data_IF_878310740664
#
_entry.id   IF_878310740664
#
_cell.length_a   1.000
_cell.length_b   1.000
_cell.length_c   1.000
_cell.angle_alpha   90.00
_cell.angle_beta   90.00
_cell.angle_gamma   90.00
#
_symmetry.space_group_name_H-M   'P 1'
#
loop_
_entity.id
_entity.type
_entity.pdbx_description
1 polymer ?
#
# COMPACT_ATOMS: atom_id res chain seq x y z
N UNK A 1 10.43 6.72 -12.47
CA UNK A 1 10.32 8.11 -12.24
C UNK A 1 8.96 8.60 -12.87
N UNK A 2 8.89 8.50 -14.22
CA UNK A 2 7.66 8.57 -14.88
C UNK A 2 6.53 7.78 -14.36
N UNK A 3 6.68 6.53 -13.91
CA UNK A 3 5.86 5.51 -13.45
C UNK A 3 5.23 5.70 -12.28
N UNK A 4 5.73 6.82 -11.25
CA UNK A 4 5.37 7.40 -9.82
C UNK A 4 4.30 8.33 -10.30
N UNK A 5 5.22 9.15 -11.20
CA UNK A 5 4.15 10.86 -12.03
C UNK A 5 2.92 10.26 -12.61
N UNK A 6 3.02 9.16 -13.53
CA UNK A 6 2.07 8.86 -14.23
C UNK A 6 0.52 8.57 -13.36
N UNK A 7 0.90 7.19 -12.51
CA UNK A 7 -0.22 6.93 -11.77
C UNK A 7 -0.84 8.19 -10.64
N UNK A 8 -0.15 9.43 -9.87
CA UNK A 8 -0.31 10.77 -9.35
C UNK A 8 -1.26 11.01 -11.03
N UNK A 9 -0.38 11.47 -11.95
CA UNK A 9 -1.39 12.48 -12.79
C UNK A 9 -2.56 11.71 -13.41
N UNK A 10 -2.90 10.33 -13.19
CA UNK A 10 -4.18 9.74 -13.49
C UNK A 10 -5.00 9.66 -12.16
N UNK A 11 -4.77 10.47 -11.34
CA UNK A 11 -5.56 10.51 -10.17
C UNK A 11 -5.40 10.13 -9.28
N UNK A 12 -4.64 8.98 -9.18
CA UNK A 12 -4.49 8.24 -8.06
C UNK A 12 -3.24 8.99 -6.87
N UNK A 13 -3.96 8.54 -5.30
CA UNK A 13 -3.38 9.26 -4.18
C UNK A 13 -2.33 9.05 -4.10
N UNK A 14 -1.51 10.32 -3.99
CA UNK A 14 0.04 10.44 -3.86
C UNK A 14 0.25 9.44 -2.52
N UNK A 15 -0.12 9.67 -1.49
CA UNK A 15 -0.32 9.03 -0.17
C UNK A 15 -1.51 7.90 0.28
N UNK A 16 -1.77 6.91 -0.94
CA UNK A 16 -2.72 5.91 -0.83
C UNK A 16 -1.63 4.56 -1.01
N UNK A 17 -1.82 3.15 -0.52
CA UNK A 17 -1.31 2.42 -1.25
C UNK A 17 -1.88 1.74 -2.34
N UNK A 18 -3.22 2.39 -2.84
CA UNK A 18 -3.82 1.78 -4.40
C UNK A 18 -2.68 2.14 -5.17
N UNK A 19 -1.59 3.11 -5.11
CA UNK A 19 -0.76 3.49 -6.27
C UNK A 19 0.51 2.58 -6.60
N UNK A 20 0.33 1.60 -5.21
CA UNK A 20 1.18 0.15 -5.32
C UNK A 20 -0.05 -1.10 -6.31
N UNK A 21 -1.00 -0.61 -6.37
CA UNK A 21 -1.97 -1.58 -7.08
C UNK A 21 -1.34 -1.86 -8.52
N UNK A 22 -1.06 -3.47 -9.04
CA UNK A 22 -0.95 -3.92 -10.46
C UNK A 22 -1.73 -3.37 -11.18
N UNK A 23 -1.21 -3.09 -12.66
CA UNK A 23 -2.52 -2.86 -13.30
C UNK A 23 -3.38 -4.30 -13.74
N UNK A 24 -4.47 -4.25 -14.22
CA UNK A 24 -5.03 -5.34 -14.36
C UNK A 24 -4.74 -6.41 -15.48
N UNK A 25 -4.34 -7.58 -15.67
CA UNK A 25 -3.29 -8.49 -16.33
C UNK A 25 -4.17 -9.57 -16.49
N UNK A 26 -3.65 -10.13 -17.47
CA UNK A 26 -4.54 -11.81 -17.92
C UNK A 26 -3.81 -12.90 -17.33
N UNK A 27 -3.56 -13.70 -16.37
CA UNK A 27 -3.06 -14.76 -15.67
C UNK A 27 -3.76 -16.27 -16.43
N UNK A 28 -3.70 -16.93 -17.74
CA UNK A 28 -4.16 -18.15 -18.12
C UNK A 28 -3.68 -18.95 -17.29
N UNK A 29 -4.56 -20.05 -17.03
CA UNK A 29 -3.99 -21.38 -16.84
C UNK A 29 -3.63 -22.27 -17.09
N UNK A 30 -4.10 -22.66 -18.54
CA UNK A 30 -4.27 -23.63 -19.66
C UNK A 30 -3.46 -22.97 -21.28
N UNK A 31 -3.36 -23.62 -21.93
CA UNK A 31 -2.78 -23.17 -22.79
C UNK A 31 -4.23 -22.96 -24.15
N UNK A 32 -5.03 -23.74 -23.78
CA UNK A 32 -7.07 -23.22 -23.93
C UNK A 32 -7.05 -21.74 -23.69
N UNK A 33 -6.36 -21.33 -22.61
CA UNK A 33 -7.45 -20.02 -22.26
C UNK A 33 -5.88 -18.73 -22.67
N UNK A 34 -4.48 -18.97 -22.84
CA UNK A 34 -3.94 -18.71 -23.94
C UNK A 34 -4.27 -18.26 -25.01
N UNK A 35 -4.81 -19.65 -25.75
CA UNK A 35 -5.45 -19.30 -27.57
C UNK A 35 -6.52 -18.62 -27.41
N UNK A 36 -7.25 -19.17 -26.43
CA UNK A 36 -8.83 -18.12 -26.35
C UNK A 36 -8.66 -16.80 -25.99
N UNK A 37 -7.45 -15.90 -25.16
CA UNK A 37 -7.10 -14.76 -24.58
C UNK A 37 -6.87 -13.89 -26.14
N UNK A 38 -5.65 -14.93 -26.60
CA UNK A 38 -4.88 -14.51 -28.23
C UNK A 38 -6.07 -14.25 -29.53
N UNK A 39 -7.22 -15.29 -29.66
CA UNK A 39 -8.15 -14.90 -30.03
C UNK A 39 -8.80 -13.62 -29.67
N UNK A 40 -9.75 -13.57 -28.56
CA UNK A 40 -10.43 -12.18 -28.44
C UNK A 40 -9.53 -10.84 -28.63
N UNK A 41 -8.53 -10.95 -28.56
CA UNK A 41 -7.43 -9.71 -28.80
C UNK A 41 -7.38 -9.39 -30.23
N UNK A 42 -7.27 -10.37 -30.94
CA UNK A 42 -7.18 -9.97 -32.63
C UNK A 42 -8.74 -9.59 -32.86
N UNK A 43 -9.65 -10.15 -32.53
CA UNK A 43 -11.13 -10.08 -32.74
C UNK A 43 -11.27 -8.64 -32.67
N UNK A 44 -10.87 -8.11 -31.85
CA UNK A 44 -11.26 -6.55 -30.62
C UNK A 44 -10.09 -5.30 -31.03
N UNK A 45 -9.06 -6.17 -31.81
CA UNK A 45 -7.57 -5.17 -32.03
C UNK A 45 -7.19 -5.70 -33.34
N UNK A 46 -6.49 -4.20 -34.18
CA UNK A 46 -6.06 -4.60 -35.66
C UNK A 46 -4.45 -4.87 -34.22
N UNK A 47 -4.16 -6.32 -34.43
CA UNK A 47 -2.90 -6.84 -33.99
C UNK A 47 -2.06 -6.47 -35.11
N UNK A 48 -2.21 -6.35 -36.51
CA UNK A 48 -0.72 -6.17 -37.37
C UNK A 48 -0.40 -4.30 -36.81
N UNK A 49 -1.25 -3.67 -36.18
CA UNK A 49 -0.48 -2.26 -35.86
C UNK A 49 -0.30 -2.12 -34.74
N UNK A 50 -0.60 -2.82 -33.39
CA UNK A 50 -0.65 -2.95 -32.06
C UNK A 50 -0.34 -4.20 -31.95
N UNK A 51 0.74 -3.50 -30.64
CA UNK A 51 1.82 -4.99 -30.19
C UNK A 51 1.03 -5.95 -29.76
N UNK A 52 0.95 -7.02 -29.59
CA UNK A 52 0.61 -8.37 -29.14
C UNK A 52 -0.01 -8.39 -27.07
N UNK A 53 1.15 -7.80 -27.02
CA UNK A 53 1.79 -7.46 -25.31
C UNK A 53 0.76 -6.23 -24.80
N UNK A 54 0.71 -5.48 -25.57
CA UNK A 54 -0.27 -4.13 -25.62
C UNK A 54 -1.64 -4.33 -25.49
N UNK A 55 -1.87 -4.88 -26.95
CA UNK A 55 -3.53 -5.76 -26.85
C UNK A 55 -3.88 -6.42 -25.94
N UNK A 56 -2.88 -7.41 -25.18
CA UNK A 56 -3.24 -8.39 -24.31
C UNK A 56 -3.70 -7.30 -22.69
N UNK A 57 -2.95 -6.20 -22.36
CA UNK A 57 -2.84 -5.11 -21.93
C UNK A 57 -3.71 -4.69 -21.36
N UNK A 58 -4.60 -3.98 -22.77
CA UNK A 58 -5.32 -2.86 -23.15
C UNK A 58 -6.73 -3.70 -23.04
N UNK A 59 -7.28 -5.14 -23.51
CA UNK A 59 -8.27 -5.92 -23.09
C UNK A 59 -8.58 -5.99 -21.89
N UNK A 60 -7.20 -6.49 -21.12
CA UNK A 60 -7.36 -6.75 -20.05
C UNK A 60 -8.11 -5.72 -18.78
N UNK A 61 -7.19 -4.63 -19.46
CA UNK A 61 -8.04 -2.98 -18.97
C UNK A 61 -9.33 -2.95 -19.05
N UNK A 62 -10.50 -2.77 -19.95
CA UNK A 62 -11.43 -2.82 -20.56
C UNK A 62 -11.98 -3.48 -19.95
N UNK A 63 -12.20 -5.44 -19.73
CA UNK A 63 -12.62 -6.33 -19.08
C UNK A 63 -12.95 -5.89 -17.66
N UNK A 64 -11.87 -5.64 -17.00
CA UNK A 64 -11.34 -5.41 -15.50
C UNK A 64 -12.75 -4.10 -15.24
N UNK A 65 -12.85 -3.12 -16.22
CA UNK A 65 -13.26 -1.83 -15.83
C UNK A 65 -14.55 -1.79 -16.44
N UNK A 66 -14.88 -3.48 -17.16
CA UNK A 66 -16.49 -3.01 -17.95
C UNK A 66 -17.91 -2.41 -17.27
N UNK A 67 -17.84 -3.07 -16.16
CA UNK A 67 -18.70 -2.31 -15.39
C UNK A 67 -18.79 -1.16 -15.13
N UNK A 68 -17.53 -0.08 -15.23
CA UNK A 68 -17.40 1.33 -14.92
C UNK A 68 -17.87 1.81 -16.04
N UNK A 69 -17.11 1.34 -17.15
CA UNK A 69 -17.15 1.80 -18.61
C UNK A 69 -19.00 2.20 -19.29
N UNK A 70 -19.64 0.91 -18.52
CA UNK A 70 -21.30 0.67 -18.82
C UNK A 70 -21.45 2.42 -18.67
N UNK A 71 -21.55 2.83 -17.36
CA UNK A 71 -22.07 3.69 -16.80
C UNK A 71 -21.71 4.79 -16.71
N UNK A 72 -20.56 4.87 -17.48
CA UNK A 72 -19.86 6.22 -18.00
C UNK A 72 -19.52 6.75 -19.18
N UNK A 73 -19.60 5.63 -20.65
CA UNK A 73 -20.07 5.58 -22.06
C UNK A 73 -21.52 6.03 -21.74
N UNK A 74 -21.59 6.69 -23.09
CA UNK A 74 -22.82 6.61 -23.81
C UNK A 74 -23.08 4.97 -24.45
N UNK A 75 -24.50 4.89 -24.34
CA UNK A 75 -24.84 3.23 -25.11
C UNK A 75 -24.54 3.56 -26.53
N UNK A 76 -24.07 4.33 -27.62
CA UNK A 76 -23.98 4.54 -29.10
C UNK A 76 -22.81 4.37 -28.99
N UNK A 77 -21.53 4.50 -27.90
CA UNK A 77 -20.29 4.16 -28.05
C UNK A 77 -19.70 3.15 -28.66
N UNK A 78 -18.76 2.91 -29.59
CA UNK A 78 -17.94 2.38 -30.42
C UNK A 78 -17.71 0.95 -29.84
N UNK A 79 -17.34 0.67 -28.74
CA UNK A 79 -16.84 -0.24 -27.89
C UNK A 79 -18.08 -1.29 -27.75
N UNK A 80 -19.19 -0.87 -27.86
CA UNK A 80 -20.34 -1.41 -27.61
C UNK A 80 -20.68 -2.23 -29.11
N UNK A 81 -20.23 -1.63 -30.06
CA UNK A 81 -20.25 -2.71 -31.19
C UNK A 81 -19.49 -3.96 -31.70
N UNK A 82 -18.53 -3.96 -31.12
CA UNK A 82 -17.54 -4.78 -30.67
C UNK A 82 -17.98 -6.46 -30.27
N UNK A 83 -18.06 -7.27 -31.09
CA UNK A 83 -18.17 -8.86 -30.96
C UNK A 83 -17.91 -9.87 -29.49
N UNK A 84 -16.59 -9.25 -29.12
CA UNK A 84 -16.49 -9.75 -28.15
C UNK A 84 -16.58 -9.16 -26.76
N UNK A 85 -16.61 -8.29 -26.45
CA UNK A 85 -17.38 -6.88 -25.77
C UNK A 85 -18.63 -7.85 -25.18
N UNK A 86 -19.57 -7.80 -26.19
CA UNK A 86 -21.10 -7.89 -26.13
C UNK A 86 -21.44 -9.02 -25.88
N UNK A 87 -20.12 -10.58 -26.42
CA UNK A 87 -20.20 -11.58 -25.99
C UNK A 87 -20.41 -11.96 -24.26
N UNK A 88 -21.46 -12.39 -23.18
CA UNK A 88 -21.39 -12.40 -22.10
C UNK A 88 -20.73 -13.84 -21.84
N UNK A 89 -20.83 -14.57 -22.78
CA UNK A 89 -20.06 -15.85 -21.93
C UNK A 89 -18.44 -15.57 -22.28
N UNK A 90 -17.54 -14.97 -23.15
CA UNK A 90 -16.19 -14.73 -23.58
C UNK A 90 -16.08 -13.34 -22.26
N UNK A 91 -17.15 -12.88 -22.04
CA UNK A 91 -16.33 -11.87 -21.13
C UNK A 91 -16.41 -12.07 -19.63
N UNK A 92 -17.62 -13.27 -19.42
CA UNK A 92 -17.15 -13.80 -17.90
C UNK A 92 -15.52 -14.88 -18.21
N UNK A 93 -15.70 -15.25 -19.42
CA UNK A 93 -14.68 -16.24 -19.11
C UNK A 93 -13.18 -15.41 -19.22
N UNK A 94 -13.23 -14.24 -19.62
CA UNK A 94 -12.08 -13.17 -19.97
C UNK A 94 -11.93 -12.29 -18.38
N UNK A 95 -13.35 -12.34 -17.70
CA UNK A 95 -13.05 -12.12 -16.43
C UNK A 95 -12.32 -12.56 -15.24
N UNK A 96 -12.96 -13.81 -15.20
CA UNK A 96 -12.11 -14.89 -14.22
C UNK A 96 -10.26 -15.11 -14.32
N UNK A 97 -9.97 -14.64 -15.54
CA UNK A 97 -8.55 -15.07 -15.82
C UNK A 97 -8.04 -13.40 -15.69
N UNK A 98 -8.11 -12.28 -15.08
CA UNK A 98 -7.58 -11.12 -15.14
C UNK A 98 -7.52 -11.57 -13.35
N UNK A 99 -6.06 -10.76 -12.90
CA UNK A 99 -5.66 -10.65 -12.28
C UNK A 99 -5.54 -9.05 -12.00
N UNK A 100 -5.91 -8.18 -10.68
CA UNK A 100 -5.31 -6.76 -10.47
C UNK A 100 -5.46 -6.95 -9.19
N UNK A 101 -4.35 -6.53 -8.51
CA UNK A 101 -4.26 -6.49 -6.97
C UNK A 101 -2.41 -6.22 -6.74
N UNK A 102 -2.10 -6.64 -5.61
CA UNK A 102 -0.97 -6.28 -4.73
C UNK A 102 0.22 -7.49 -5.45
N UNK A 103 1.79 -6.70 -5.49
CA UNK A 103 3.28 -7.38 -5.52
C UNK A 103 3.27 -9.19 -4.70
N UNK A 104 2.52 -8.89 -3.62
CA UNK A 104 2.85 -9.59 -2.19
C UNK A 104 1.55 -10.89 -2.40
N UNK A 105 0.60 -10.62 -3.34
CA UNK A 105 -0.56 -11.58 -3.74
C UNK A 105 0.29 -13.11 -4.44
N UNK A 106 0.51 -14.20 -4.04
CA UNK A 106 1.19 -15.14 -4.60
C UNK A 106 1.20 -15.21 -5.81
N UNK A 107 0.44 -14.93 -6.32
CA UNK A 107 -0.11 -15.51 -7.78
C UNK A 107 0.32 -13.96 -8.36
N UNK A 108 1.01 -12.65 -8.10
CA UNK A 108 1.46 -12.23 -8.20
C UNK A 108 3.05 -12.27 -8.38
N UNK A 109 3.41 -13.03 -7.05
CA UNK A 109 4.47 -13.58 -7.22
C UNK A 109 5.20 -14.60 -7.91
N UNK A 110 4.62 -15.67 -7.79
CA UNK A 110 4.62 -16.29 -8.48
C UNK A 110 4.31 -16.23 -10.63
N UNK A 111 4.30 -15.31 -10.90
CA UNK A 111 3.97 -14.40 -11.96
C UNK A 111 5.34 -13.47 -12.37
N UNK A 112 6.24 -12.88 -11.30
CA UNK A 112 6.78 -12.33 -10.85
C UNK A 112 6.62 -10.74 -11.16
N UNK A 113 5.44 -10.09 -11.12
CA UNK A 113 5.11 -9.19 -11.22
C UNK A 113 5.45 -8.01 -10.13
N UNK A 114 5.83 -7.02 -10.47
CA UNK A 114 6.95 -6.11 -10.07
C UNK A 114 6.15 -4.86 -9.77
N UNK A 115 5.12 -3.58 -9.08
CA UNK A 115 4.97 -2.38 -8.97
C UNK A 115 6.49 -1.82 -9.19
N UNK A 116 6.56 -1.52 -10.24
CA UNK A 116 7.60 -0.56 -10.47
C UNK A 116 7.46 0.69 -10.25
N UNK A 117 8.48 1.29 -9.47
CA UNK A 117 8.46 3.17 -9.40
C UNK A 117 7.30 3.36 -8.39
N UNK A 118 7.24 2.51 -7.52
CA UNK A 118 6.26 2.92 -6.33
C UNK A 118 7.08 3.32 -4.90
N UNK A 119 6.77 4.32 -4.66
CA UNK A 119 7.24 5.09 -3.47
C UNK A 119 7.30 4.10 -2.07
N UNK A 120 8.87 3.86 -1.49
CA UNK A 120 8.49 3.22 -0.24
C UNK A 120 7.48 2.96 0.81
N UNK A 121 7.20 4.74 1.13
CA UNK A 121 6.01 5.15 1.86
C UNK A 121 4.70 4.09 1.34
N UNK A 122 3.92 3.90 0.70
CA UNK A 122 2.98 3.09 0.02
C UNK A 122 3.47 1.77 0.40
N UNK A 123 4.40 0.77 0.53
CA UNK A 123 4.37 -0.61 0.98
C UNK A 123 4.43 0.04 2.65
N UNK A 124 4.61 0.92 3.48
CA UNK A 124 4.20 0.76 5.10
C UNK A 124 2.85 1.49 5.45
N UNK A 125 2.13 2.33 4.27
CA UNK A 125 0.72 2.92 4.51
C UNK A 125 0.01 1.01 4.12
N UNK A 126 0.13 0.46 3.50
CA UNK A 126 -0.48 -0.83 2.91
C UNK A 126 -0.19 -1.54 4.73
N UNK A 127 0.75 -1.94 4.59
CA UNK A 127 1.31 -2.31 6.44
C UNK A 127 0.48 -2.11 7.44
N UNK A 128 0.13 -0.93 7.61
CA UNK A 128 -0.54 0.25 8.11
C UNK A 128 -2.24 0.07 8.72
N UNK A 129 -2.50 -0.22 6.63
CA UNK A 129 -4.16 -0.61 6.37
C UNK A 129 -4.48 -1.83 6.92
N UNK A 130 -3.36 -3.43 6.81
CA UNK A 130 -3.67 -4.27 7.27
C UNK A 130 -3.73 -4.66 8.79
N UNK A 131 -2.82 -4.07 9.58
CA UNK A 131 -2.90 -3.88 11.16
C UNK A 131 -4.48 -3.52 11.03
N UNK A 132 -4.82 -2.03 10.70
CA UNK A 132 -5.74 -1.40 11.49
C UNK A 132 -7.10 -2.21 11.19
N UNK A 133 -7.12 -2.88 9.72
CA UNK A 133 -8.13 -3.76 9.80
C UNK A 133 -8.13 -4.97 10.52
N UNK A 134 -6.95 -5.78 10.67
CA UNK A 134 -6.77 -6.79 11.64
C UNK A 134 -7.24 -6.50 13.44
N UNK A 135 -7.26 -5.65 13.57
CA UNK A 135 -7.48 -4.45 15.10
C UNK A 135 -8.90 -4.01 14.94
N UNK A 136 -9.72 -3.82 13.69
CA UNK A 136 -10.78 -3.65 14.22
C UNK A 136 -11.91 -5.11 13.57
N UNK A 137 -11.45 -5.63 13.60
CA UNK A 137 -11.70 -7.31 13.66
C UNK A 137 -12.14 -7.89 14.87
N UNK A 138 -11.06 -7.23 15.88
CA UNK A 138 -11.04 -8.10 17.41
C UNK A 138 -11.80 -6.92 18.03
N UNK A 139 -12.24 -6.00 17.80
CA UNK A 139 -13.07 -4.66 18.65
C UNK A 139 -14.60 -5.90 18.77
N UNK A 140 -15.28 -6.45 17.71
CA UNK A 140 -16.27 -7.28 18.11
C UNK A 140 -16.11 -8.35 19.35
N UNK A 141 -15.41 -9.20 19.14
CA UNK A 141 -14.67 -10.13 20.19
C UNK A 141 -13.99 -9.58 21.41
N UNK A 142 -13.96 -8.51 21.56
CA UNK A 142 -13.96 -7.29 23.19
C UNK A 142 -15.06 -7.19 23.46
N UNK A 143 -15.88 -6.63 22.73
CA UNK A 143 -17.17 -6.09 23.16
C UNK A 143 -18.26 -7.18 23.56
N UNK A 144 -18.22 -8.38 22.66
CA UNK A 144 -18.74 -9.72 23.31
C UNK A 144 -18.56 -9.95 24.57
N UNK A 145 -16.72 -10.05 25.12
CA UNK A 145 -16.14 -10.50 26.63
C UNK A 145 -16.85 -9.75 27.11
N UNK A 146 -17.13 -8.53 27.41
CA UNK A 146 -17.66 -7.22 28.05
C UNK A 146 -18.65 -7.73 28.25
N UNK A 147 -19.56 -7.98 27.24
CA UNK A 147 -21.07 -8.14 27.49
C UNK A 147 -21.44 -9.80 28.60
N UNK A 148 -20.49 -10.67 28.51
CA UNK A 148 -20.59 -11.32 29.20
C UNK A 148 -20.12 -11.36 30.39
N UNK A 149 -19.21 -10.43 30.73
CA UNK A 149 -18.93 -9.79 31.94
C UNK A 149 -19.71 -9.87 33.36
N UNK A 150 -20.89 -9.43 33.02
CA UNK A 150 -22.39 -9.04 33.86
C UNK A 150 -22.32 -10.65 34.30
N UNK A 151 -22.83 -11.66 33.44
CA UNK A 151 -23.08 -13.04 33.75
C UNK A 151 -22.26 -13.49 34.86
N UNK A 152 -20.81 -13.64 34.22
CA UNK A 152 -19.58 -14.57 35.03
C UNK A 152 -19.83 -13.83 36.56
N UNK A 153 -19.90 -12.31 36.29
CA UNK A 153 -19.88 -11.90 37.88
C UNK A 153 -21.04 -11.96 38.40
N UNK A 154 -22.34 -12.74 38.32
CA UNK A 154 -23.37 -12.80 39.04
C UNK A 154 -23.15 -14.39 39.40
N UNK A 155 -22.97 -15.19 38.30
CA UNK A 155 -22.51 -16.81 38.45
C UNK A 155 -21.24 -16.96 39.42
N UNK A 156 -19.97 -16.11 39.58
CA UNK A 156 -19.63 -16.35 40.61
C UNK A 156 -19.53 -15.95 42.09
N UNK A 157 -20.86 -14.91 42.06
CA UNK A 157 -21.36 -14.37 43.05
C UNK A 157 -22.38 -14.87 43.74
N UNK A 158 -23.41 -16.01 42.88
CA UNK A 158 -24.23 -16.83 42.98
C UNK A 158 -23.54 -18.70 44.00
N UNK A 159 -21.88 -18.79 43.24
CA UNK A 159 -21.35 -19.79 43.58
C UNK A 159 -20.72 -19.61 45.14
N UNK A 160 -20.31 -17.88 45.04
CA UNK A 160 -19.58 -17.54 46.56
C UNK A 160 -20.79 -17.64 47.86
N UNK A 161 -22.00 -17.27 47.59
CA UNK A 161 -23.00 -17.06 48.54
C UNK A 161 -23.64 -19.10 48.65
N UNK A 162 -23.92 -20.23 47.63
CA UNK A 162 -24.01 -21.25 47.73
C UNK A 162 -22.89 -21.91 48.86
N UNK A 163 -21.55 -21.48 48.35
CA UNK A 163 -20.32 -21.70 49.40
C UNK A 163 -20.48 -21.59 50.55
N UNK A 164 -21.58 -20.85 51.10
CA UNK A 164 -21.57 -20.54 52.86
C UNK A 164 -20.29 -19.17 53.22
N UNK A 165 -20.28 -18.96 52.27
CA UNK A 165 -18.53 -17.73 52.56
C UNK A 165 -19.37 -16.29 53.22
N UNK A 166 -20.70 -16.34 52.57
CA UNK A 166 -21.38 -15.42 52.34
C UNK A 166 -22.47 -15.36 53.75
N UNK A 167 -23.12 -16.04 54.19
CA UNK A 167 -23.98 -16.51 55.19
C UNK A 167 -23.52 -15.70 56.69
N UNK A 168 -23.60 -14.14 56.55
CA UNK A 168 -23.62 -13.65 57.78
C UNK A 168 -22.41 -12.80 58.14
N UNK A 169 -21.27 -12.17 57.42
CA UNK A 169 -20.78 -11.81 56.94
C UNK A 169 -20.85 -10.82 56.40
N UNK A 170 -20.49 -9.95 56.54
CA UNK A 170 -20.33 -8.25 55.80
C UNK A 170 -19.76 -8.47 54.41
N UNK A 171 -20.13 -8.30 53.37
CA UNK A 171 -19.61 -8.14 52.00
C UNK A 171 -18.66 -6.77 52.19
N UNK A 172 -17.63 -7.02 52.78
CA UNK A 172 -16.35 -6.19 52.21
C UNK A 172 -15.72 -5.66 50.86
N UNK A 173 -15.64 -4.85 50.80
CA UNK A 173 -15.05 -4.53 49.71
C UNK A 173 -13.85 -5.34 48.99
N UNK A 174 -12.94 -5.41 50.54
CA UNK A 174 -11.91 -6.63 50.07
C UNK A 174 -12.13 -7.68 49.36
N UNK A 175 -13.35 -8.41 49.38
CA UNK A 175 -13.51 -9.80 48.97
C UNK A 175 -13.99 -9.20 47.61
N UNK A 176 -15.20 -8.36 47.61
CA UNK A 176 -15.55 -8.35 46.06
C UNK A 176 -14.31 -7.31 45.41
N UNK A 177 -13.40 -6.72 45.56
CA UNK A 177 -12.33 -6.39 44.97
C UNK A 177 -11.15 -7.22 44.45
N UNK A 178 -11.51 -8.40 45.39
CA UNK A 178 -10.43 -9.95 44.95
C UNK A 178 -11.15 -10.37 43.98
N UNK A 179 -12.35 -10.59 44.34
CA UNK A 179 -13.53 -11.19 43.12
C UNK A 179 -12.90 -10.87 41.88
N UNK A 180 -13.36 -9.50 41.82
CA UNK A 180 -13.51 -8.65 40.25
C UNK A 180 -11.65 -8.92 39.90
N UNK A 181 -10.98 -9.17 40.50
CA UNK A 181 -9.55 -8.80 40.04
C UNK A 181 -9.09 -10.59 39.84
N UNK A 182 -9.67 -11.10 40.45
CA UNK A 182 -9.54 -12.70 39.80
C UNK A 182 -10.21 -12.97 38.21
N UNK A 183 -11.34 -12.46 38.41
CA UNK A 183 -12.22 -12.78 36.59
C UNK A 183 -12.23 -11.78 35.90
N UNK A 184 -10.75 -10.38 36.05
CA UNK A 184 -10.80 -9.77 35.40
C UNK A 184 -9.20 -10.43 34.55
N UNK A 185 -8.72 -11.24 35.42
CA UNK A 185 -7.64 -12.04 35.19
C UNK A 185 -8.04 -13.99 34.24
N UNK A 186 -9.20 -14.37 34.71
CA UNK A 186 -9.57 -15.08 34.03
C UNK A 186 -10.58 -14.70 32.40
N UNK A 187 -10.42 -13.56 32.41
CA UNK A 187 -11.07 -12.99 30.97
C UNK A 187 -10.25 -12.73 30.24
N UNK A 188 -8.62 -12.50 30.62
CA UNK A 188 -7.92 -11.78 30.02
C UNK A 188 -7.82 -10.58 29.72
N UNK A 189 -8.54 -9.92 30.51
CA UNK A 189 -8.49 -8.29 30.27
C UNK A 189 -7.74 -7.57 31.10
N UNK A 190 -7.25 -7.73 32.02
CA UNK A 190 -6.08 -7.59 32.96
C UNK A 190 -5.27 -6.72 32.73
N UNK A 191 -4.75 -7.11 31.43
CA UNK A 191 -3.79 -6.44 30.69
C UNK A 191 -4.46 -4.91 29.79
N UNK A 192 -5.53 -5.11 29.28
CA UNK A 192 -6.28 -4.15 28.34
C UNK A 192 -5.51 -2.48 28.93
N UNK A 193 -5.88 -2.16 30.07
CA UNK A 193 -5.72 -0.76 30.87
C UNK A 193 -4.12 -0.52 30.11
N UNK A 194 -3.08 -1.58 30.43
CA UNK A 194 -2.13 -1.26 29.88
C UNK A 194 -1.63 -1.38 28.53
N UNK A 195 -2.10 -2.31 28.09
CA UNK A 195 -2.04 -2.22 26.03
C UNK A 195 -2.90 -0.55 25.37
N UNK A 196 -3.90 -0.29 26.32
CA UNK A 196 -4.09 0.76 26.12
C UNK A 196 -3.39 2.16 26.14
N UNK A 197 -2.54 2.29 27.60
CA UNK A 197 -1.82 2.94 27.72
C UNK A 197 -0.47 3.08 26.82
N UNK A 198 0.01 1.88 26.63
CA UNK A 198 1.27 1.76 25.61
C UNK A 198 0.30 1.80 24.29
N UNK A 199 -0.54 1.41 23.71
CA UNK A 199 -1.30 2.05 22.41
C UNK A 199 -1.30 3.68 22.69
N UNK A 200 -1.72 4.20 23.60
CA UNK A 200 -1.65 5.47 23.52
C UNK A 200 -0.19 6.53 24.02
N UNK A 201 0.59 5.64 24.40
CA UNK A 201 1.77 6.51 24.17
C UNK A 201 2.49 6.38 22.74
N UNK A 202 1.64 7.45 21.91
CA UNK A 202 2.18 7.52 20.84
C UNK A 202 3.19 8.79 21.54
N UNK A 203 4.45 8.69 22.10
CA UNK A 203 5.49 9.72 22.04
C UNK A 203 5.35 10.77 20.95
N UNK A 204 4.17 11.98 21.89
CA UNK A 204 4.70 13.06 21.09
C UNK A 204 6.08 13.07 21.20
N UNK A 205 7.06 12.87 20.56
CA UNK A 205 8.18 14.01 20.12
C UNK A 205 7.59 15.28 19.62
N UNK A 206 7.10 16.55 20.15
CA UNK A 206 7.81 17.69 19.86
C UNK A 206 8.33 17.23 18.45
N UNK A 207 7.73 17.82 17.27
CA UNK A 207 8.70 17.89 15.64
C UNK A 207 9.72 19.06 16.45
N UNK A 208 10.82 18.11 16.57
CA UNK A 208 12.10 18.83 16.11
C UNK A 208 11.82 19.05 14.50
N UNK A 209 11.56 20.04 13.98
CA UNK A 209 11.63 19.99 12.57
C UNK A 209 12.69 19.39 11.70
N UNK A 210 12.69 18.24 10.85
CA UNK A 210 14.00 17.67 10.32
C UNK A 210 14.17 19.19 9.58
N UNK A 211 15.36 19.67 9.73
CA UNK A 211 16.03 20.89 9.12
C UNK A 211 16.84 20.02 7.96
N UNK A 212 17.16 18.90 8.17
CA UNK A 212 18.35 18.23 7.26
C UNK A 212 18.07 17.20 6.56
N UNK A 213 18.12 16.55 5.28
CA UNK A 213 17.80 15.37 4.07
C UNK A 213 18.60 14.22 4.97
N UNK A 214 20.03 14.04 6.41
CA UNK A 214 20.34 13.50 6.77
C UNK A 214 19.28 13.05 7.15
N UNK A 215 18.82 13.15 7.83
CA UNK A 215 17.24 12.76 8.76
C UNK A 215 16.53 11.42 7.97
N UNK A 216 16.37 11.51 6.50
CA UNK A 216 15.82 10.72 5.34
C UNK A 216 16.97 9.26 5.62
N UNK A 217 17.86 9.44 5.78
CA UNK A 217 19.20 8.30 5.27
C UNK A 217 19.30 8.65 4.31
N UNK A 218 19.52 9.82 3.45
CA UNK A 218 20.02 10.60 2.28
C UNK A 218 21.00 11.21 2.66
N UNK A 219 22.68 10.92 2.36
CA UNK A 219 23.61 11.34 2.88
C UNK A 219 23.42 12.79 2.45
N UNK A 220 23.82 13.96 3.28
CA UNK A 220 23.91 15.29 2.77
C UNK A 220 25.57 15.20 2.03
N UNK A 221 24.84 15.49 0.63
CA UNK A 221 26.40 15.41 -0.26
C UNK A 221 27.30 16.07 0.38
N UNK A 222 28.49 15.54 0.30
CA UNK A 222 29.43 16.75 0.50
C UNK A 222 29.93 18.15 -0.40
N UNK A 223 29.76 19.10 0.07
CA UNK A 223 29.92 20.37 -0.99
C UNK A 223 31.24 20.44 -1.37
N UNK A 224 30.76 21.34 -2.20
CA UNK A 224 32.05 20.83 -3.58
C UNK A 224 33.30 21.60 -3.39
N UNK A 225 34.00 21.53 -3.47
CA UNK A 225 35.45 22.11 -3.52
C UNK A 225 35.32 23.63 -3.79
N UNK A 226 36.04 24.48 -3.07
CA UNK A 226 35.98 25.78 -3.36
C UNK A 226 36.68 26.38 -4.69
N UNK A 227 37.25 25.53 -5.07
CA UNK A 227 37.94 25.55 -6.63
C UNK A 227 37.46 24.50 -7.64
N UNK A 228 36.36 24.59 -7.13
CA UNK A 228 35.33 23.73 -8.37
C UNK A 228 35.12 24.38 -9.88
N UNK A 229 35.89 23.84 -10.80
CA UNK A 229 35.84 24.42 -12.09
C UNK A 229 35.14 23.41 -13.08
N UNK A 230 33.89 23.99 -14.05
CA UNK A 230 33.39 22.75 -15.13
C UNK A 230 34.38 22.90 -16.14
N UNK A 231 34.64 21.48 -16.95
CA UNK A 231 35.88 21.17 -17.62
C UNK A 231 35.25 21.54 -18.54
N UNK A 232 35.63 22.33 -19.76
CA UNK A 232 35.60 22.03 -21.23
C UNK A 232 35.25 20.86 -21.57
N UNK A 233 33.66 20.73 -22.48
CA UNK A 233 33.54 19.26 -22.32
C UNK A 233 32.41 19.36 -23.47
N UNK A 234 32.29 17.85 -23.75
CA UNK A 234 31.47 18.31 -25.07
C UNK A 234 29.90 17.57 -24.51
N UNK A 235 28.44 18.50 -25.15
CA UNK A 235 27.39 18.35 -24.66
C UNK A 235 27.20 16.97 -24.10
N UNK A 236 27.68 15.51 -24.93
CA UNK A 236 27.49 14.52 -24.13
C UNK A 236 27.73 14.03 -23.04
N UNK A 237 29.14 14.49 -22.69
CA UNK A 237 29.92 14.57 -21.49
C UNK A 237 29.33 15.03 -19.85
N UNK A 238 28.83 16.67 -20.62
CA UNK A 238 28.41 17.40 -19.59
C UNK A 238 27.07 16.64 -19.20
N UNK A 239 26.36 16.08 -19.77
CA UNK A 239 25.14 15.15 -19.45
C UNK A 239 24.96 14.52 -18.89
N UNK A 240 25.97 13.33 -19.47
CA UNK A 240 26.61 12.37 -18.83
C UNK A 240 27.35 12.62 -16.89
N UNK A 241 27.46 13.54 -16.55
CA UNK A 241 27.92 14.54 -15.48
C UNK A 241 27.22 15.21 -14.59
N UNK A 242 25.89 15.36 -15.51
CA UNK A 242 24.45 15.79 -15.10
C UNK A 242 23.42 14.78 -14.65
N UNK A 243 23.51 13.92 -15.09
CA UNK A 243 23.23 12.58 -14.95
C UNK A 243 23.72 11.79 -13.64
N UNK A 244 24.93 11.40 -13.62
CA UNK A 244 25.54 10.69 -12.91
C UNK A 244 26.36 10.52 -11.92
N UNK A 245 26.90 11.96 -12.24
CA UNK A 245 28.36 12.58 -11.39
C UNK A 245 29.46 12.29 -11.94
N UNK A 246 30.64 12.58 -10.95
CA UNK A 246 31.88 11.91 -11.28
C UNK A 246 32.33 11.36 -10.14
N UNK A 247 32.28 9.65 -9.99
CA UNK A 247 32.79 9.11 -8.96
C UNK A 247 33.77 8.82 -8.60
N UNK A 248 34.88 9.03 -9.49
CA UNK A 248 36.56 9.07 -9.61
C UNK A 248 36.82 10.22 -8.59
N UNK A 249 36.35 11.77 -8.82
CA UNK A 249 36.86 12.83 -7.67
C UNK A 249 35.41 12.80 -6.99
N UNK A 250 34.64 11.67 -6.98
CA UNK A 250 33.31 11.61 -5.55
C UNK A 250 32.62 13.37 -5.56
N UNK A 251 32.80 13.45 -7.27
CA UNK A 251 31.55 14.79 -7.55
C UNK A 251 29.93 14.08 -7.54
N UNK A 252 28.97 14.53 -7.20
CA UNK A 252 27.45 14.39 -7.26
C UNK A 252 26.91 14.57 -8.35
N UNK A 253 25.76 14.01 -9.08
CA UNK A 253 25.16 14.23 -10.30
C UNK A 253 25.34 16.45 -10.44
N UNK A 254 25.61 16.54 -11.42
CA UNK A 254 25.73 18.12 -11.38
C UNK A 254 24.05 18.67 -11.15
N UNK A 255 23.05 17.85 -11.49
CA UNK A 255 21.92 17.95 -11.12
C UNK A 255 21.64 18.57 -10.22
N UNK A 256 21.91 18.39 -8.81
CA UNK A 256 22.23 18.55 -7.36
C UNK A 256 23.24 19.27 -7.01
N UNK A 257 23.61 20.52 -7.56
CA UNK A 257 24.80 21.43 -7.34
C UNK A 257 24.12 22.10 -7.34
N UNK A 258 23.75 23.48 -6.33
CA UNK A 258 22.88 24.13 -5.77
C UNK A 258 24.03 25.81 -6.65
N UNK A 259 23.25 26.72 -6.63
CA UNK A 259 23.68 27.80 -7.31
C UNK A 259 24.78 28.64 -6.02
N UNK A 260 24.57 28.19 -5.24
CA UNK A 260 25.44 29.25 -3.82
C UNK A 260 26.53 28.44 -3.80
N UNK A 261 27.06 26.81 -4.65
CA UNK A 261 28.10 26.41 -4.26
C UNK A 261 28.54 25.82 -5.28
N UNK A 262 28.42 26.94 -6.28
CA UNK A 262 29.35 27.49 -7.43
C UNK A 262 29.78 28.81 -7.16
N UNK A 263 30.86 28.86 -7.28
CA UNK A 263 32.03 30.36 -7.14
C UNK A 263 32.46 30.84 -8.32
N UNK A 264 32.59 30.35 -9.78
CA UNK A 264 32.51 31.28 -10.45
C UNK A 264 31.31 31.36 -11.32
N UNK A 265 31.41 33.18 -11.63
CA UNK A 265 30.34 33.85 -11.87
C UNK A 265 29.73 33.48 -13.27
N UNK A 266 30.45 32.96 -14.20
CA UNK A 266 30.08 32.72 -15.18
C UNK A 266 29.31 31.32 -15.43
N UNK A 267 29.73 30.24 -14.41
CA UNK A 267 28.98 28.79 -14.77
C UNK A 267 27.31 29.07 -13.74
N UNK A 268 27.67 30.34 -13.09
CA UNK A 268 25.88 31.04 -12.42
C UNK A 268 24.74 31.66 -13.47
N UNK A 269 25.44 31.85 -14.76
CA UNK A 269 24.46 32.55 -15.63
C UNK A 269 24.33 31.26 -16.67
#
# INVERSE_FOLDING_TARGET
GDEHVGRVLTGLPMNGEELAILPPIFMPETQEDEAFIDECCKSTMDVNLVNPGVARRCLASVVFHILKLREQLPPGHKLWADRTINNKQAMEKLRSLIFSGFQDNPIAMEANLCATGVPPHCALLRSMRIVKDQVAKLIPGVDEQLSQLPKLFRDALDEAIADGKIEGAPLTASNLERTVLRLLEESGLKDVPRLLQEGNTVRTRTPDRPTNLADFGLQAHKTLPSDFYVPNMTLQKSWYHWMLGDAACGHRPWRLIQLCEVNDKKARE
#
